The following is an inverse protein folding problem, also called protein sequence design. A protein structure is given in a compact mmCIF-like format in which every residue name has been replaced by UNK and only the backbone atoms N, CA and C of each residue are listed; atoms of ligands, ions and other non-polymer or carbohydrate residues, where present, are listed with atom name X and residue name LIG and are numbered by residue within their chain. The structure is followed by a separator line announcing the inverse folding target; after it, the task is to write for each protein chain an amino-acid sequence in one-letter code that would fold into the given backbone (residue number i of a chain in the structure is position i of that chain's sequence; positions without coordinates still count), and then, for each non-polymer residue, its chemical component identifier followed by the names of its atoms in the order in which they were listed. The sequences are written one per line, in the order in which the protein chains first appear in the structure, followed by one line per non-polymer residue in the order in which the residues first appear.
data_IF_560533617668
#
_entry.id   IF_560533617668
#
_cell.length_a   1.000
_cell.length_b   1.000
_cell.length_c   1.000
_cell.angle_alpha   90.00
_cell.angle_beta   90.00
_cell.angle_gamma   90.00
#
_symmetry.space_group_name_H-M   'P 1'
#
loop_
_entity.id
_entity.type
_entity.pdbx_description
1 polymer ?
#
# COMPACT_ATOMS: atom_id res chain seq x y z
N UNK A 1 -9.41 -25.31 1.32
CA UNK A 1 -9.62 -23.41 1.35
C UNK A 1 -9.58 -23.36 2.76
N UNK A 2 -9.09 -23.89 4.02
CA UNK A 2 -8.97 -22.95 5.00
C UNK A 2 -7.62 -22.28 5.11
N UNK A 3 -6.26 -22.97 4.24
CA UNK A 3 -5.25 -22.27 4.00
C UNK A 3 -5.28 -20.96 3.14
N UNK A 4 -5.85 -21.32 2.07
CA UNK A 4 -6.65 -19.87 1.20
C UNK A 4 -6.77 -18.75 1.77
N UNK A 5 -7.68 -18.76 2.45
CA UNK A 5 -8.67 -17.75 3.47
C UNK A 5 -7.88 -17.27 4.43
N UNK A 6 -6.57 -18.14 5.22
CA UNK A 6 -5.63 -17.48 6.20
C UNK A 6 -4.40 -16.63 5.44
N UNK A 7 -3.96 -16.56 4.06
CA UNK A 7 -3.48 -16.46 3.50
C UNK A 7 -3.85 -14.69 3.27
N UNK A 8 -5.09 -14.81 2.66
CA UNK A 8 -6.43 -14.01 2.36
C UNK A 8 -6.29 -12.82 3.27
N UNK A 9 -6.59 -13.10 4.66
CA UNK A 9 -6.63 -12.22 6.06
C UNK A 9 -5.39 -11.81 5.99
N UNK A 10 -4.15 -12.74 6.31
CA UNK A 10 -2.56 -12.71 6.45
C UNK A 10 -2.34 -10.99 5.64
N UNK A 11 -2.35 -11.01 3.97
CA UNK A 11 -1.97 -9.82 3.07
C UNK A 11 -2.67 -8.81 3.57
N UNK A 12 -4.34 -9.22 3.47
CA UNK A 12 -5.39 -7.74 3.99
C UNK A 12 -4.97 -7.38 5.25
N UNK A 13 -4.48 -7.79 6.69
CA UNK A 13 -3.92 -7.60 7.35
C UNK A 13 -2.78 -6.67 7.25
N UNK A 14 -1.93 -7.14 6.46
CA UNK A 14 -0.40 -6.26 6.57
C UNK A 14 -0.85 -5.35 5.54
N UNK A 15 -1.66 -5.12 4.24
CA UNK A 15 -2.21 -4.14 3.75
C UNK A 15 -2.61 -3.32 4.87
N UNK A 16 -3.69 -3.43 5.57
CA UNK A 16 -3.93 -2.59 6.28
C UNK A 16 -3.00 -1.54 7.36
N UNK A 17 -1.93 -2.72 7.65
CA UNK A 17 -1.19 -2.01 8.70
C UNK A 17 -0.42 -0.82 7.99
N UNK A 18 -0.35 -1.03 6.66
CA UNK A 18 0.44 0.68 5.97
C UNK A 18 -0.64 1.85 6.40
N UNK A 19 -1.82 1.53 6.58
CA UNK A 19 -2.74 2.94 7.56
C UNK A 19 -2.11 3.12 8.68
N UNK A 20 -2.12 2.31 9.71
CA UNK A 20 -1.62 2.65 10.74
C UNK A 20 -0.12 3.14 10.88
N UNK A 21 1.13 2.51 10.06
CA UNK A 21 2.03 3.31 9.81
C UNK A 21 1.83 4.72 9.35
N UNK A 22 1.28 4.89 8.13
CA UNK A 22 1.10 6.44 7.98
C UNK A 22 0.43 7.04 8.65
N UNK A 23 -0.95 7.01 9.25
CA UNK A 23 -1.32 7.38 10.07
C UNK A 23 -0.19 8.40 11.90
N UNK A 24 0.62 7.14 11.96
CA UNK A 24 1.68 7.59 13.47
C UNK A 24 2.71 8.48 12.60
N UNK A 25 2.83 8.32 11.19
CA UNK A 25 3.82 9.82 10.79
C UNK A 25 2.92 10.32 10.08
N UNK A 26 1.61 11.02 10.23
CA UNK A 26 0.71 12.32 9.24
C UNK A 26 1.43 13.16 9.67
N UNK A 27 2.31 13.25 11.41
CA UNK A 27 2.17 14.70 11.38
C UNK A 27 3.54 15.05 11.61
N UNK A 28 4.60 14.19 10.33
CA UNK A 28 5.92 14.48 9.71
C UNK A 28 5.59 14.52 8.54
N UNK A 29 4.67 14.45 7.76
CA UNK A 29 4.68 14.43 6.44
C UNK A 29 4.09 16.23 5.77
N UNK A 30 4.17 16.56 5.10
CA UNK A 30 3.74 17.93 4.61
C UNK A 30 2.22 18.10 4.60
N UNK A 31 1.74 18.96 4.42
CA UNK A 31 0.38 18.66 3.63
C UNK A 31 -0.32 18.70 2.21
N UNK A 32 0.82 18.92 1.54
CA UNK A 32 1.10 18.42 0.11
C UNK A 32 2.16 17.56 -0.11
N UNK A 33 1.68 16.40 -0.44
CA UNK A 33 2.75 15.48 -0.29
C UNK A 33 2.61 15.19 -1.80
N UNK A 34 4.20 14.88 -2.15
CA UNK A 34 4.63 14.41 -3.66
C UNK A 34 4.45 13.44 -3.96
N UNK A 35 3.79 12.78 -4.72
CA UNK A 35 3.16 11.69 -5.42
C UNK A 35 3.92 11.32 -6.41
N UNK A 36 4.34 12.60 -7.48
CA UNK A 36 4.60 12.09 -8.57
C UNK A 36 6.25 12.66 -8.89
N UNK A 37 7.09 12.08 -9.98
CA UNK A 37 8.13 12.93 -10.46
C UNK A 37 8.33 12.82 -11.79
N UNK A 38 8.97 14.18 -12.28
CA UNK A 38 9.33 14.05 -13.36
C UNK A 38 10.85 13.21 -13.80
N UNK A 39 11.30 13.45 -15.24
CA UNK A 39 12.45 13.13 -16.10
C UNK A 39 13.74 13.46 -14.98
N UNK A 40 13.54 14.60 -14.81
CA UNK A 40 14.88 15.55 -13.87
C UNK A 40 14.66 15.44 -12.51
N UNK A 41 13.50 14.25 -12.05
CA UNK A 41 13.32 14.13 -10.24
C UNK A 41 12.76 14.90 -9.68
N UNK A 42 12.24 16.45 -10.37
CA UNK A 42 11.66 16.94 -9.63
C UNK A 42 9.79 16.83 -9.17
N UNK A 43 9.57 16.98 -8.11
CA UNK A 43 7.82 16.75 -7.78
C UNK A 43 7.30 17.58 -8.68
N UNK A 44 6.43 17.15 -9.36
CA UNK A 44 5.69 17.42 -10.13
C UNK A 44 4.03 17.38 -10.10
N UNK A 45 3.04 16.35 -8.98
CA UNK A 45 2.52 16.01 -8.66
C UNK A 45 2.43 16.09 -7.28
N UNK A 46 1.19 16.61 -6.48
CA UNK A 46 0.82 16.68 -5.13
C UNK A 46 -0.31 16.13 -4.97
N UNK A 47 -0.78 15.47 -3.52
CA UNK A 47 -1.48 14.95 -3.08
C UNK A 47 -1.98 15.59 -1.39
N UNK A 48 -3.24 15.94 -1.30
CA UNK A 48 -3.46 16.21 0.11
C UNK A 48 -3.01 15.55 1.14
N UNK A 49 -2.25 15.24 2.28
CA UNK A 49 -1.77 14.24 3.02
C UNK A 49 -3.04 13.34 3.57
N UNK A 50 -4.08 14.14 3.86
CA UNK A 50 -5.07 13.28 4.26
C UNK A 50 -5.52 12.07 2.90
N UNK A 51 -5.33 12.33 1.55
CA UNK A 51 -5.75 11.76 0.68
C UNK A 51 -4.87 10.58 1.04
N UNK A 52 -3.41 10.94 1.09
CA UNK A 52 -1.95 10.10 1.25
C UNK A 52 -2.23 8.93 2.43
N UNK A 53 -2.54 9.88 3.51
CA UNK A 53 -2.79 9.06 4.90
C UNK A 53 -3.90 7.91 4.78
N UNK A 54 -4.95 8.19 4.16
CA UNK A 54 -5.88 7.31 4.30
C UNK A 54 -6.68 6.77 3.12
N UNK A 55 -6.52 7.47 1.79
CA UNK A 55 -6.70 6.52 0.44
C UNK A 55 -5.81 6.16 0.17
N UNK A 56 -4.55 5.84 0.32
CA UNK A 56 -3.31 5.19 -0.46
C UNK A 56 -3.74 3.60 0.07
N UNK A 57 -3.82 3.85 1.67
CA UNK A 57 -3.79 2.42 2.37
C UNK A 57 -5.36 1.66 1.74
N UNK A 58 -6.35 2.55 1.74
CA UNK A 58 -7.51 1.88 1.29
C UNK A 58 -7.58 1.55 0.10
N UNK A 59 -6.97 2.40 -1.19
CA UNK A 59 -6.69 1.80 -2.25
C UNK A 59 -5.41 0.65 -2.61
N UNK A 60 -4.90 0.11 -1.48
CA UNK A 60 -4.13 -0.55 -1.42
C UNK A 60 -4.63 -2.00 -1.12
N UNK A 61 -5.75 -1.84 -0.06
CA UNK A 61 -6.24 -2.98 0.81
C UNK A 61 -7.72 -3.76 -0.47
N UNK A 62 -8.20 -2.82 -0.92
CA UNK A 62 -9.20 -2.56 -1.79
C UNK A 62 -8.42 -3.62 -3.29
N UNK A 63 -6.99 -3.33 -3.88
CA UNK A 63 -6.48 -3.88 -5.00
C UNK A 63 -5.70 -5.18 -4.33
N UNK A 64 -5.70 -5.61 -3.08
CA UNK A 64 -5.07 -6.45 -2.31
C UNK A 64 -6.07 -7.78 -2.52
N UNK A 65 -7.67 -7.38 -2.16
CA UNK A 65 -9.09 -8.17 -2.29
C UNK A 65 -9.07 -8.69 -3.59
N UNK A 66 -9.04 -7.66 -4.65
CA UNK A 66 -9.32 -7.75 -5.85
C UNK A 66 -8.51 -9.24 -6.51
N UNK A 67 -7.20 -8.94 -6.37
CA UNK A 67 -6.19 -9.67 -6.48
C UNK A 67 -5.88 -11.27 -5.65
N UNK A 68 -6.30 -11.22 -4.63
CA UNK A 68 -6.28 -12.37 -3.70
C UNK A 68 -7.72 -13.00 -3.81
N UNK A 69 -8.53 -12.71 -4.58
CA UNK A 69 -9.66 -13.16 -4.95
C UNK A 69 -9.41 -13.99 -6.51
N UNK A 70 -8.98 -13.24 -7.36
CA UNK A 70 -8.56 -13.69 -8.79
C UNK A 70 -7.74 -14.81 -8.67
N UNK A 71 -6.65 -14.54 -7.90
CA UNK A 71 -5.96 -15.71 -7.39
C UNK A 71 -6.29 -16.53 -6.42
N UNK A 72 -7.38 -16.52 -5.98
CA UNK A 72 -8.13 -17.99 -5.15
C UNK A 72 -8.53 -19.07 -6.15
N UNK A 73 -9.29 -18.36 -7.42
CA UNK A 73 -9.41 -19.34 -8.65
C UNK A 73 -9.28 -19.95 -9.19
N UNK A 74 -7.33 -19.45 -9.17
CA UNK A 74 -6.65 -19.79 -10.35
C UNK A 74 -6.01 -21.17 -9.74
N UNK A 75 -5.76 -22.48 -10.48
CA UNK A 75 -5.14 -23.70 -10.01
C UNK A 75 -3.82 -23.41 -9.99
N UNK A 76 -3.08 -22.49 -10.25
CA UNK A 76 -1.47 -22.46 -10.01
C UNK A 76 -1.31 -21.84 -8.73
N UNK A 77 -2.02 -21.46 -7.96
CA UNK A 77 -1.42 -20.37 -7.19
C UNK A 77 -0.30 -20.74 -6.23
N UNK A 78 0.52 -19.86 -5.67
CA UNK A 78 1.52 -20.34 -4.90
C UNK A 78 1.50 -19.36 -3.48
N UNK A 79 1.67 -19.72 -2.42
CA UNK A 79 1.56 -19.21 -1.67
C UNK A 79 2.22 -17.42 -1.57
N UNK A 80 3.51 -17.23 -1.91
CA UNK A 80 3.80 -16.01 -1.56
C UNK A 80 3.11 -15.27 -2.55
N UNK A 81 2.43 -15.28 -3.69
CA UNK A 81 1.43 -14.61 -4.53
C UNK A 81 0.49 -13.48 -3.70
N UNK A 82 0.01 -14.31 -2.50
CA UNK A 82 -0.52 -13.94 -1.35
C UNK A 82 -0.04 -12.22 -1.05
N UNK A 83 1.71 -12.58 -0.62
CA UNK A 83 2.25 -11.19 -0.04
C UNK A 83 3.32 -10.41 -1.16
N UNK A 84 2.53 -10.12 -2.33
CA UNK A 84 3.23 -9.44 -3.47
C UNK A 84 2.76 -8.08 -3.23
N UNK A 85 1.50 -8.43 -3.37
CA UNK A 85 0.91 -6.65 -2.72
C UNK A 85 0.85 -6.30 -1.38
N UNK A 86 1.22 -7.03 -0.25
CA UNK A 86 1.37 -5.92 1.07
C UNK A 86 2.77 -5.52 0.79
N UNK A 87 3.64 -6.46 0.30
CA UNK A 87 5.53 -5.89 0.27
C UNK A 87 5.16 -4.61 -0.46
N UNK A 88 4.61 -4.26 -1.96
CA UNK A 88 4.67 -3.42 -2.64
C UNK A 88 3.75 -2.35 -1.84
N UNK A 89 2.73 -2.34 -0.91
CA UNK A 89 2.57 -1.49 -0.43
C UNK A 89 3.34 -0.70 1.03
N UNK A 90 3.78 -1.82 1.67
CA UNK A 90 4.64 -1.67 2.37
C UNK A 90 6.13 -0.79 1.96
N UNK A 91 6.44 -0.83 0.51
CA UNK A 91 7.73 0.19 0.11
C UNK A 91 7.06 1.14 -0.20
N UNK A 92 6.42 1.35 -1.25
CA UNK A 92 5.38 2.89 -1.07
C UNK A 92 4.88 3.13 0.28
N UNK A 93 4.86 2.86 1.05
CA UNK A 93 4.85 3.79 2.20
C UNK A 93 5.79 4.20 2.53
N UNK A 94 7.20 3.27 2.73
CA UNK A 94 8.40 3.80 3.17
C UNK A 94 9.01 4.92 2.03
N UNK A 95 9.16 4.99 0.79
CA UNK A 95 9.30 5.50 0.12
C UNK A 95 8.35 7.11 0.37
N UNK A 96 6.67 7.16 0.57
CA UNK A 96 6.35 8.12 0.98
C UNK A 96 6.58 9.05 2.61
N UNK A 97 7.02 8.61 3.21
CA UNK A 97 7.43 8.66 4.53
C UNK A 97 9.10 9.27 4.29
N UNK A 98 9.72 8.88 3.65
CA UNK A 98 11.56 8.65 3.54
C UNK A 98 11.21 10.50 2.88
N UNK A 99 10.32 10.19 1.40
CA UNK A 99 10.27 11.81 0.94
C UNK A 99 9.88 12.95 1.59
N UNK A 100 8.94 12.38 2.37
CA UNK A 100 7.82 13.78 3.10
C UNK A 100 8.66 13.90 3.80
N UNK A 101 9.33 13.12 5.08
CA UNK A 101 10.17 13.74 5.75
C UNK A 101 11.52 14.63 5.26
N UNK A 102 11.60 14.55 3.76
CA UNK A 102 13.03 15.53 3.46
C UNK A 102 12.80 16.73 3.19
#
# INVERSE_FOLDING_TARGET
MKSVKKHIIISTVLCALTLAVLIAFSGKLPESVPVHFDSAGNANSFWPRNVVVFGVPAFCVLLNLIVDAVLSQHENKKTYMFYIMPVVAFAVTGIMIYLGMK
#
